data_IF_911158719939
#
_entry.id   IF_911158719939
#
_cell.length_a   1.000
_cell.length_b   1.000
_cell.length_c   1.000
_cell.angle_alpha   90.00
_cell.angle_beta   90.00
_cell.angle_gamma   90.00
#
_symmetry.space_group_name_H-M   'P 1'
#
loop_
_entity.id
_entity.type
_entity.pdbx_description
1 polymer ?
#
# COMPACT_ATOMS: atom_id res chain seq x y z
N UNK A 1 -1.80 -8.64 -13.22
CA UNK A 1 -0.96 -7.68 -14.00
C UNK A 1 0.03 -7.39 -12.62
N UNK A 2 1.27 -6.54 -12.90
CA UNK A 2 2.20 -5.92 -12.39
C UNK A 2 1.20 -4.71 -11.98
N UNK A 3 1.21 -4.21 -10.81
CA UNK A 3 1.16 -2.96 -10.24
C UNK A 3 2.00 -1.53 -10.70
N UNK A 4 2.97 -1.72 -10.37
CA UNK A 4 3.92 -0.59 -11.50
C UNK A 4 3.65 -0.46 -12.87
N UNK A 5 3.70 0.55 -13.27
CA UNK A 5 3.82 1.22 -14.45
C UNK A 5 4.81 0.44 -15.19
N UNK A 6 4.58 0.08 -16.75
CA UNK A 6 6.19 -0.19 -17.52
C UNK A 6 6.99 1.18 -17.52
N UNK A 7 6.28 2.29 -17.96
CA UNK A 7 7.01 3.69 -18.44
C UNK A 7 6.94 4.06 -16.60
N UNK A 8 7.92 4.27 -16.09
CA UNK A 8 8.30 5.01 -14.68
C UNK A 8 8.01 6.46 -14.47
N UNK A 9 7.23 6.76 -13.65
CA UNK A 9 7.15 8.57 -13.30
C UNK A 9 8.03 8.77 -12.95
N UNK A 10 8.74 10.08 -13.65
CA UNK A 10 9.96 10.93 -12.69
C UNK A 10 9.73 11.56 -11.11
N UNK A 11 8.82 11.43 -11.01
CA UNK A 11 7.94 12.16 -9.38
C UNK A 11 7.56 10.77 -8.43
N UNK A 12 8.05 9.66 -8.86
CA UNK A 12 8.22 8.61 -7.87
C UNK A 12 9.46 7.82 -8.36
N UNK A 13 10.69 8.68 -8.42
CA UNK A 13 11.97 8.13 -8.43
C UNK A 13 12.59 9.35 -7.50
N UNK A 14 13.60 8.89 -6.45
CA UNK A 14 14.30 9.74 -5.75
C UNK A 14 14.81 10.77 -6.39
N UNK A 15 15.21 11.81 -5.73
CA UNK A 15 16.34 12.63 -6.90
C UNK A 15 17.81 12.42 -6.86
N UNK A 16 18.29 11.73 -5.73
CA UNK A 16 19.63 10.56 -5.93
C UNK A 16 19.74 9.54 -7.15
N UNK A 17 18.73 9.25 -7.43
CA UNK A 17 18.47 8.91 -8.63
C UNK A 17 18.18 8.92 -9.94
N UNK A 18 18.28 10.26 -10.39
CA UNK A 18 17.67 11.32 -11.12
C UNK A 18 15.98 11.79 -11.54
N UNK A 19 15.19 11.60 -10.61
CA UNK A 19 14.23 12.03 -10.79
C UNK A 19 14.04 13.15 -9.80
N UNK A 20 12.71 13.43 -9.11
CA UNK A 20 12.37 14.53 -8.47
C UNK A 20 11.59 14.60 -7.89
N UNK A 21 11.60 13.02 -6.70
CA UNK A 21 10.86 12.41 -5.05
C UNK A 21 12.14 12.93 -3.76
N UNK A 22 11.47 13.72 -3.17
CA UNK A 22 12.54 14.29 -2.11
C UNK A 22 12.75 13.22 -1.29
N UNK A 23 13.53 12.90 -0.41
CA UNK A 23 13.10 11.97 0.92
C UNK A 23 12.60 11.80 1.51
N UNK A 24 12.20 13.02 2.42
CA UNK A 24 10.90 13.47 2.97
C UNK A 24 9.61 12.77 2.00
N UNK A 25 9.71 13.35 0.72
CA UNK A 25 8.30 12.46 0.24
C UNK A 25 8.52 11.59 0.22
N UNK A 26 9.05 10.22 -0.30
CA UNK A 26 9.62 9.23 -0.11
C UNK A 26 9.29 8.76 1.55
N UNK A 27 9.83 9.39 2.21
CA UNK A 27 9.27 8.97 3.66
C UNK A 27 7.30 9.09 3.87
N UNK A 28 6.83 10.09 3.55
CA UNK A 28 5.46 10.43 3.44
C UNK A 28 4.60 9.32 3.15
N UNK A 29 5.24 9.24 1.44
CA UNK A 29 4.63 7.78 1.02
C UNK A 29 4.18 6.94 1.35
N UNK A 30 5.17 6.31 1.94
CA UNK A 30 5.91 5.07 2.94
C UNK A 30 4.57 4.99 4.72
N UNK A 31 4.56 6.37 4.91
CA UNK A 31 4.05 6.46 6.04
C UNK A 31 2.18 6.08 5.44
N UNK A 32 2.04 7.27 4.47
CA UNK A 32 0.65 6.76 4.01
C UNK A 32 0.20 5.46 3.41
N UNK A 33 0.81 4.57 2.92
CA UNK A 33 0.61 3.09 2.49
C UNK A 33 0.52 2.29 4.01
N UNK A 34 1.54 2.81 5.07
CA UNK A 34 1.11 2.36 6.62
C UNK A 34 0.44 2.00 6.31
N UNK A 35 -0.33 3.45 6.54
CA UNK A 35 -1.44 4.10 7.56
C UNK A 35 -3.23 3.12 6.74
N UNK A 36 -2.92 3.21 5.25
CA UNK A 36 -4.00 2.20 4.44
C UNK A 36 -4.13 0.93 4.90
N UNK A 37 -3.15 0.54 4.95
CA UNK A 37 -2.56 -1.25 5.71
C UNK A 37 -3.07 -1.58 7.01
N UNK A 38 -2.78 -0.57 8.14
CA UNK A 38 -3.21 -0.60 9.63
C UNK A 38 -4.75 -0.75 9.26
N UNK A 39 -5.56 0.44 8.55
CA UNK A 39 -6.86 0.13 8.51
C UNK A 39 -7.72 -0.84 8.42
N UNK A 40 -7.25 -1.64 7.21
CA UNK A 40 -8.01 -3.20 6.59
C UNK A 40 -6.53 -4.46 7.74
N UNK A 41 -5.85 -4.00 8.66
CA UNK A 41 -5.64 -5.22 9.56
C UNK A 41 -6.21 -5.89 10.01
N UNK A 42 -7.27 -5.68 10.46
CA UNK A 42 -7.91 -6.77 11.62
C UNK A 42 -8.84 -7.85 10.55
N UNK A 43 -8.88 -7.59 9.30
CA UNK A 43 -9.63 -8.24 8.40
C UNK A 43 -8.48 -9.37 8.01
N UNK A 44 -6.83 -9.49 8.60
CA UNK A 44 -6.13 -10.37 8.14
C UNK A 44 -6.02 -11.11 9.82
N UNK A 45 -6.41 -10.18 10.63
CA UNK A 45 -5.76 -10.53 11.91
C UNK A 45 -7.23 -11.24 12.36
N UNK A 46 -8.85 -11.40 11.51
CA UNK A 46 -9.39 -12.04 11.91
C UNK A 46 -9.39 -13.85 11.30
N UNK A 47 -8.37 -13.55 10.54
CA UNK A 47 -8.38 -15.06 9.78
C UNK A 47 -7.02 -15.72 10.52
N UNK A 48 -5.98 -15.08 11.12
CA UNK A 48 -4.60 -15.32 11.87
C UNK A 48 -4.39 -14.78 13.17
N UNK A 49 -5.20 -15.09 14.16
CA UNK A 49 -5.31 -14.41 15.33
C UNK A 49 -3.88 -14.54 16.45
N UNK A 50 -3.47 -12.73 16.33
CA UNK A 50 -1.86 -13.02 17.09
C UNK A 50 -0.72 -13.35 15.94
N UNK A 51 -1.24 -13.72 14.96
CA UNK A 51 -0.08 -13.81 14.26
C UNK A 51 0.48 -12.28 13.85
N UNK A 52 2.10 -12.07 14.25
CA UNK A 52 2.24 -10.67 14.30
C UNK A 52 2.72 -10.14 12.98
N UNK A 53 3.11 -11.47 12.30
CA UNK A 53 3.45 -10.98 10.52
C UNK A 53 3.52 -9.83 9.82
N UNK A 54 1.96 -9.41 9.81
CA UNK A 54 2.08 -8.27 9.15
C UNK A 54 2.12 -6.92 10.20
N UNK A 55 1.79 -7.30 10.96
CA UNK A 55 2.18 -5.67 12.10
C UNK A 55 3.84 -5.65 12.15
N UNK A 56 4.49 -6.66 12.42
CA UNK A 56 5.78 -6.16 11.84
C UNK A 56 6.57 -6.15 11.18
N UNK A 57 5.83 -6.33 9.79
CA UNK A 57 6.30 -6.01 8.22
C UNK A 57 5.80 -4.45 7.91
N UNK A 58 4.91 -3.46 8.65
CA UNK A 58 4.78 -2.35 8.84
C UNK A 58 5.59 -1.55 10.00
N UNK A 59 5.75 -2.26 11.06
CA UNK A 59 6.83 -1.87 11.87
C UNK A 59 8.53 -2.12 11.09
N UNK A 60 9.24 -2.50 10.36
CA UNK A 60 10.14 -2.86 9.90
C UNK A 60 9.82 -1.74 8.35
N UNK A 61 8.61 -1.78 7.73
CA UNK A 61 8.30 0.09 6.97
C UNK A 61 9.31 1.35 7.69
N UNK A 62 8.03 1.27 8.85
CA UNK A 62 8.60 2.54 9.82
C UNK A 62 10.30 2.79 10.46
N UNK A 63 11.03 1.43 10.79
CA UNK A 63 12.06 1.30 11.08
C UNK A 63 13.12 1.81 9.86
N UNK A 64 12.58 1.43 8.41
CA UNK A 64 13.43 1.88 7.38
C UNK A 64 13.50 3.68 7.21
N UNK A 65 11.79 4.04 7.19
CA UNK A 65 11.70 5.54 7.69
C UNK A 65 13.00 6.18 8.62
N UNK A 66 12.96 5.48 9.57
CA UNK A 66 13.93 6.16 10.82
C UNK A 66 15.70 5.69 10.56
N UNK A 67 15.38 5.39 9.32
CA UNK A 67 17.25 5.09 8.61
C UNK A 67 17.52 3.83 9.86
N UNK A 68 16.99 2.84 9.91
CA UNK A 68 17.38 2.02 11.29
C UNK A 68 17.48 0.30 10.44
N UNK A 69 16.85 0.25 9.18
CA UNK A 69 17.23 -0.83 8.46
C UNK A 69 17.53 -0.68 7.26
N UNK A 70 18.01 -1.34 6.33
CA UNK A 70 18.24 -0.77 4.75
C UNK A 70 17.26 -1.63 4.29
N UNK A 71 16.94 -0.79 3.28
CA UNK A 71 16.41 -1.13 1.88
C UNK A 71 16.03 -2.33 1.69
N UNK A 72 16.99 -3.28 1.40
CA UNK A 72 17.44 -4.52 0.77
C UNK A 72 16.29 -5.34 2.02
N UNK A 73 16.40 -5.16 3.20
CA UNK A 73 15.68 -5.63 4.52
C UNK A 73 14.02 -5.75 4.01
N UNK A 74 13.96 -4.35 3.74
CA UNK A 74 12.22 -4.06 3.16
C UNK A 74 11.79 -4.79 2.25
N UNK A 75 12.63 -4.98 1.28
CA UNK A 75 12.41 -5.64 0.22
C UNK A 75 12.16 -6.91 0.49
N UNK A 76 12.57 -7.59 1.47
CA UNK A 76 12.84 -8.66 1.72
C UNK A 76 11.51 -9.49 2.14
N UNK A 77 11.38 -8.16 3.53
CA UNK A 77 10.26 -8.83 4.46
C UNK A 77 8.62 -8.69 3.15
N UNK A 78 9.06 -7.67 1.98
CA UNK A 78 7.70 -8.06 1.53
C UNK A 78 7.07 -9.35 0.80
N UNK A 79 8.22 -10.02 0.85
CA UNK A 79 8.17 -11.62 0.09
C UNK A 79 7.63 -12.26 1.36
N UNK A 80 7.81 -11.90 2.25
CA UNK A 80 7.40 -12.71 3.80
C UNK A 80 5.71 -11.92 4.16
N UNK A 81 5.39 -10.97 3.98
CA UNK A 81 3.79 -10.48 3.81
C UNK A 81 3.18 -11.50 2.72
N UNK A 82 3.78 -10.99 1.95
CA UNK A 82 2.57 -11.53 0.49
C UNK A 82 3.08 -13.10 0.86
N UNK A 83 3.56 -13.64 1.14
CA UNK A 83 3.52 -15.60 1.66
C UNK A 83 2.71 -15.76 3.06
N UNK A 84 2.32 -14.52 3.52
CA UNK A 84 1.71 -14.68 4.76
C UNK A 84 0.40 -15.05 4.09
N UNK A 85 -0.19 -14.76 3.61
CA UNK A 85 -1.60 -13.74 2.77
C UNK A 85 -2.23 -15.18 1.45
N UNK A 86 -1.30 -16.46 1.68
CA UNK A 86 -1.46 -17.29 0.58
C UNK A 86 -1.89 -18.55 1.79
N UNK A 87 -3.38 -18.76 0.17
CA UNK A 87 -4.25 -19.98 0.93
C UNK A 87 -5.44 -19.42 1.83
N UNK A 88 -5.55 -17.88 1.80
CA UNK A 88 -6.32 -17.56 2.86
C UNK A 88 -7.26 -16.65 1.95
N UNK A 89 -8.78 -16.78 2.50
CA UNK A 89 -9.83 -15.77 2.04
C UNK A 89 -9.22 -14.46 1.31
N UNK A 90 -9.87 -13.98 0.28
CA UNK A 90 -9.42 -12.89 -0.67
C UNK A 90 -9.28 -11.51 0.71
N UNK A 91 -10.04 -11.40 1.59
CA UNK A 91 -9.79 -10.06 2.46
C UNK A 91 -8.54 -10.33 3.10
N UNK A 92 -8.07 -11.25 3.57
CA UNK A 92 -6.67 -11.27 4.34
C UNK A 92 -5.72 -11.40 3.78
N UNK A 93 -5.86 -12.55 2.35
CA UNK A 93 -5.01 -12.47 1.54
C UNK A 93 -4.38 -11.00 0.38
N UNK A 94 -5.81 -10.19 0.65
CA UNK A 94 -5.21 -8.26 0.04
C UNK A 94 -4.46 -7.75 1.31
N UNK A 95 -5.00 -7.83 2.26
CA UNK A 95 -4.29 -7.38 3.20
C UNK A 95 -2.90 -7.53 3.48
N UNK A 96 -2.55 -8.69 3.53
CA UNK A 96 -1.08 -9.25 3.09
C UNK A 96 -0.39 -9.05 1.92
N UNK A 97 -1.33 -9.04 1.02
CA UNK A 97 -0.34 -8.17 -0.43
C UNK A 97 -0.39 -6.46 0.01
N UNK A 98 -0.99 -5.96 0.62
CA UNK A 98 -1.11 -4.43 0.62
C UNK A 98 0.19 -3.89 2.06
N UNK A 99 0.39 -4.96 2.60
CA UNK A 99 1.49 -4.92 3.86
C UNK A 99 2.54 -5.06 3.10
N UNK A 100 2.26 -5.98 1.57
CA UNK A 100 3.89 -6.68 1.22
C UNK A 100 4.15 -5.40 0.13
N UNK A 101 3.36 -4.46 -0.34
CA UNK A 101 3.60 -2.97 -1.33
C UNK A 101 3.94 -1.75 -0.41
N UNK A 102 3.37 -2.08 0.60
CA UNK A 102 3.77 -1.20 1.75
C UNK A 102 5.46 -0.71 2.46
N UNK A 103 5.92 -2.07 2.45
CA UNK A 103 6.60 -2.25 2.58
C UNK A 103 8.17 -1.83 1.61
N UNK A 104 7.73 -2.30 0.27
CA UNK A 104 8.26 -2.18 -0.87
C UNK A 104 8.41 -0.92 -1.40
N UNK A 105 7.49 0.00 -0.68
CA UNK A 105 8.04 1.26 -0.88
C UNK A 105 9.50 1.77 -0.40
N UNK A 106 10.10 0.96 0.05
CA UNK A 106 11.47 1.80 0.34
C UNK A 106 12.11 1.61 -0.27
N UNK A 107 12.01 0.27 -1.53
CA UNK A 107 12.46 0.03 -2.80
C UNK A 107 12.35 0.60 -4.16
N UNK A 108 10.86 1.12 -3.86
CA UNK A 108 10.72 1.93 -4.91
C UNK A 108 9.47 2.72 -4.72
N UNK A 109 9.14 3.84 -4.92
CA UNK A 109 7.89 4.77 -3.87
C UNK A 109 6.61 4.29 -4.76
N UNK A 110 6.27 4.22 -5.80
CA UNK A 110 5.24 4.01 -6.66
C UNK A 110 4.77 2.60 -6.38
N UNK A 111 5.01 1.79 -5.38
CA UNK A 111 4.25 0.58 -4.60
C UNK A 111 3.45 1.12 -3.75
N UNK A 112 3.36 2.35 -2.78
CA UNK A 112 2.15 3.11 -2.48
C UNK A 112 0.87 2.97 -2.57
N UNK A 113 0.69 2.90 -4.31
CA UNK A 113 -0.05 2.65 -4.94
C UNK A 113 -0.74 1.42 -4.92
N UNK A 114 -0.01 0.31 -4.38
CA UNK A 114 -0.18 -0.98 -4.31
C UNK A 114 -1.04 -1.14 -3.38
N UNK A 115 0.08 -0.63 -2.09
CA UNK A 115 -1.00 -0.77 -0.85
C UNK A 115 -2.18 -0.48 -0.43
N UNK A 116 -2.58 0.79 -0.86
CA UNK A 116 -3.55 1.52 -1.46
C UNK A 116 -4.92 0.57 -2.13
N UNK A 117 -4.27 -0.06 -2.99
CA UNK A 117 -5.55 -0.15 -4.13
C UNK A 117 -5.77 -1.80 -3.56
N UNK A 118 -4.71 -2.64 -3.06
CA UNK A 118 -5.01 -3.83 -2.28
C UNK A 118 -6.06 -3.72 -1.12
N UNK A 119 -5.60 -2.86 -0.16
CA UNK A 119 -6.17 -2.06 0.76
C UNK A 119 -7.66 -2.27 0.46
N UNK A 120 -7.89 -1.08 -0.70
CA UNK A 120 -9.67 -1.52 -0.90
C UNK A 120 -10.20 -2.34 -1.33
N UNK A 121 -9.27 -3.46 -1.99
CA UNK A 121 -10.16 -4.98 -2.33
C UNK A 121 -10.33 -5.94 -1.16
N UNK A 122 -9.42 -5.41 -0.13
CA UNK A 122 -9.25 -5.82 1.01
C UNK A 122 -10.90 -5.52 1.51
N UNK A 123 -11.39 -4.50 1.86
CA UNK A 123 -12.63 -3.60 2.50
C UNK A 123 -14.21 -4.15 1.09
N UNK A 124 -13.24 -4.44 -0.04
CA UNK A 124 -14.60 -4.39 -1.31
C UNK A 124 -14.75 -5.95 -1.00
N UNK A 125 -13.79 -6.97 -0.82
CA UNK A 125 -14.04 -8.24 -0.98
C UNK A 125 -14.85 -9.17 1.01
N UNK A 126 -14.71 -8.10 1.65
CA UNK A 126 -15.23 -8.31 3.34
C UNK A 126 -16.46 -7.91 3.12
N UNK A 127 -16.94 -7.20 2.38
CA UNK A 127 -18.26 -6.64 2.03
C UNK A 127 -19.25 -7.76 1.36
N UNK A 128 -20.82 -8.13 1.93
CA UNK A 128 -21.75 -8.34 0.54
C UNK A 128 -21.90 -8.21 -0.92
N UNK A 129 -21.77 -9.16 -1.51
CA UNK A 129 -21.64 -8.43 -2.98
C UNK A 129 -22.75 -6.99 -3.29
N UNK A 130 -23.94 -6.60 -2.50
CA UNK A 130 -24.52 -5.77 -2.96
C UNK A 130 -23.98 -4.09 -2.51
N UNK A 131 -22.88 -4.60 -1.59
CA UNK A 131 -22.31 -3.28 -1.05
C UNK A 131 -20.90 -3.37 -1.20
N UNK A 132 -20.34 -4.16 -1.88
CA UNK A 132 -19.07 -4.01 -1.95
C UNK A 132 -18.40 -2.89 -2.98
N UNK A 133 -19.33 -1.84 -3.84
CA UNK A 133 -18.95 -0.86 -3.95
C UNK A 133 -19.32 0.20 -3.71
N UNK A 134 -19.62 0.26 -2.77
CA UNK A 134 -20.15 1.72 -1.62
C UNK A 134 -19.14 1.44 -0.44
N UNK A 135 -18.60 0.10 0.13
CA UNK A 135 -17.40 -0.16 0.82
C UNK A 135 -16.24 0.17 -0.15
N UNK A 136 -15.92 -0.04 -0.99
CA UNK A 136 -14.61 0.09 -1.78
C UNK A 136 -15.06 1.92 -2.04
N UNK A 137 -15.82 2.35 -1.68
CA UNK A 137 -15.60 3.96 -2.27
C UNK A 137 -15.11 4.04 -1.18
N UNK A 138 -16.03 4.05 0.59
CA UNK A 138 -15.54 4.61 2.07
C UNK A 138 -14.17 4.16 2.09
N UNK A 139 -13.79 3.11 2.08
CA UNK A 139 -12.44 2.94 2.04
C UNK A 139 -11.33 3.81 1.45
N UNK A 140 -11.81 4.00 -0.20
CA UNK A 140 -10.45 5.38 -1.11
C UNK A 140 -10.79 6.70 -0.40
N UNK A 141 -12.07 7.04 -0.05
CA UNK A 141 -12.43 8.02 0.58
C UNK A 141 -11.33 8.82 1.85
N UNK A 142 -12.15 7.07 2.48
CA UNK A 142 -11.24 7.23 3.99
C UNK A 142 -9.35 7.58 3.69
N UNK A 143 -8.94 6.80 2.56
CA UNK A 143 -7.60 7.03 2.29
C UNK A 143 -7.14 8.32 1.96
N UNK A 144 -7.64 8.58 0.91
CA UNK A 144 -7.59 10.46 0.72
C UNK A 144 -7.43 11.27 1.47
N UNK A 145 -8.69 11.02 2.91
CA UNK A 145 -8.10 12.22 4.15
C UNK A 145 -7.36 11.84 4.88
N UNK A 146 -6.55 10.34 4.60
CA UNK A 146 -4.85 10.28 5.42
C UNK A 146 -3.81 11.00 4.78
N UNK A 147 -4.11 11.85 3.33
CA UNK A 147 -2.79 12.16 2.59
C UNK A 147 -2.60 13.58 3.14
N UNK A 148 -1.24 13.51 3.95
CA UNK A 148 -0.35 14.48 4.40
C UNK A 148 -0.46 15.34 2.89
N UNK A 149 -0.70 16.87 2.66
CA UNK A 149 -0.91 17.65 2.26
C UNK A 149 0.31 17.84 1.42
N UNK A 150 2.03 17.54 1.30
CA UNK A 150 2.79 17.55 0.71
C UNK A 150 2.83 17.02 -0.83
N UNK A 151 2.12 15.30 -0.76
CA UNK A 151 1.87 13.76 -1.07
C UNK A 151 0.77 14.60 -1.99
N UNK A 152 -0.26 14.64 -0.93
CA UNK A 152 -1.96 14.43 -1.65
C UNK A 152 -1.97 14.86 -3.08
N UNK A 153 -1.79 15.89 -3.81
CA UNK A 153 -1.85 16.20 -5.65
C UNK A 153 -1.05 15.37 -6.10
N UNK A 154 0.41 14.71 -5.98
CA UNK A 154 1.04 13.53 -6.52
C UNK A 154 0.25 12.29 -6.29
N UNK A 155 -0.38 11.68 -5.44
CA UNK A 155 -0.73 10.65 -5.08
C UNK A 155 -2.15 10.38 -5.68
N UNK A 156 -2.92 11.74 -5.46
CA UNK A 156 -4.46 11.81 -6.42
C UNK A 156 -4.14 11.80 -7.61
N UNK A 157 -3.15 12.53 -8.43
CA UNK A 157 -2.74 12.26 -9.95
C UNK A 157 -2.32 10.85 -10.37
N UNK A 158 -1.59 10.15 -9.47
CA UNK A 158 -1.05 9.19 -9.68
C UNK A 158 -2.54 7.75 -9.89
N UNK A 159 -3.62 8.19 -8.64
CA UNK A 159 -4.52 7.28 -8.76
C UNK A 159 -5.47 7.17 -9.95
N UNK A 160 -5.31 8.67 -10.62
CA UNK A 160 -5.78 8.25 -11.92
C UNK A 160 -5.40 8.15 -12.57
N UNK A 161 -4.06 8.10 -12.68
CA UNK A 161 -3.35 7.84 -14.06
C UNK A 161 -3.06 6.44 -14.00
N UNK A 162 -3.09 5.47 -12.85
CA UNK A 162 -2.67 4.40 -12.36
C UNK A 162 -4.04 3.50 -12.47
N UNK A 163 -5.43 4.08 -12.55
CA UNK A 163 -6.21 3.50 -12.18
C UNK A 163 -6.77 2.09 -13.01
N UNK A 164 -6.30 2.27 -14.02
CA UNK A 164 -6.66 0.97 -14.54
C UNK A 164 -6.22 -0.44 -14.80
N UNK A 165 -4.72 -0.02 -14.11
CA UNK A 165 -3.45 -1.34 -13.86
C UNK A 165 -3.71 -1.80 -12.68
N UNK A 166 -4.79 -0.71 -11.71
CA UNK A 166 -5.34 -0.96 -9.92
C UNK A 166 -6.57 -1.24 -9.84
N UNK A 167 -6.95 -2.11 -11.06
CA UNK A 167 -8.33 -2.60 -10.82
C UNK A 167 -9.53 -1.50 -11.01
N UNK A 168 -9.22 -0.18 -11.40
CA UNK A 168 -10.56 0.90 -11.55
C UNK A 168 -10.83 1.25 -9.57
N UNK A 169 -9.70 0.91 -8.35
CA UNK A 169 -10.62 0.79 -7.40
C UNK A 169 -10.81 2.29 -6.61
N UNK A 170 -10.24 3.33 -7.45
CA UNK A 170 -9.74 4.77 -7.41
C UNK A 170 -11.11 5.45 -7.89
N UNK A 171 -11.61 4.99 -8.80
CA UNK A 171 -12.92 5.70 -9.48
C UNK A 171 -13.96 6.28 -8.89
N UNK A 172 -14.47 7.00 -9.10
CA UNK A 172 -15.81 7.53 -8.45
C UNK A 172 -16.89 6.34 -8.79
#
# INVERSE_FOLDING_TARGET
MPILPAVRDPRFITVRRGGTLTDADHHLLAEWAIACVEHVLPLFEAERPGDPVLTDTLELSRAWIRGEVPMREAHQRAFVANAAGKGLPDPARFVALAAGQAVAVAHVPAHELGAAAYAIRAVAASAPETEADAARRHERDWQRAQLPDAIRELVLDDQRLRSPICWNVFDD
#
